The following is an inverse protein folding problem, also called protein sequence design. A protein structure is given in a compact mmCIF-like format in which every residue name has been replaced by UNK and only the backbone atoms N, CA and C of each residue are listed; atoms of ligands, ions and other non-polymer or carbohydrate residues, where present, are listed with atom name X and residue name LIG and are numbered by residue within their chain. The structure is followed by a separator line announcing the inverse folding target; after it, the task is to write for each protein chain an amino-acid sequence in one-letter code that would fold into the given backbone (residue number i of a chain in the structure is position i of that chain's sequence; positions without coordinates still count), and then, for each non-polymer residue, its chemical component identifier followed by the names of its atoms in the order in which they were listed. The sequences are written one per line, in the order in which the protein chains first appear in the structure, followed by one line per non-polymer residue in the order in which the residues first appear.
data_IF_411848393794
#
_entry.id   IF_411848393794
#
_cell.length_a   1.000
_cell.length_b   1.000
_cell.length_c   1.000
_cell.angle_alpha   90.00
_cell.angle_beta   90.00
_cell.angle_gamma   90.00
#
_symmetry.space_group_name_H-M   'P 1'
#
loop_
_entity.id
_entity.type
_entity.pdbx_description
1 polymer ?
#
# COMPACT_ATOMS: atom_id res chain seq x y z
N UNK A 1 -24.13 30.90 -36.33
CA UNK A 1 -23.28 32.23 -37.23
C UNK A 1 -22.09 32.87 -36.08
N UNK A 2 -21.24 32.54 -36.33
CA UNK A 2 -20.02 32.55 -35.86
C UNK A 2 -20.09 34.13 -34.64
N UNK A 3 -18.99 34.01 -33.87
CA UNK A 3 -18.70 34.91 -32.61
C UNK A 3 -17.39 34.73 -32.92
N UNK A 4 -16.67 35.75 -33.27
CA UNK A 4 -15.88 37.00 -33.32
C UNK A 4 -14.26 36.06 -32.50
N UNK A 5 -13.38 36.31 -33.13
CA UNK A 5 -11.65 36.25 -32.98
C UNK A 5 -11.18 37.53 -32.22
N UNK A 6 -10.74 37.54 -30.92
CA UNK A 6 -9.44 38.42 -30.48
C UNK A 6 -8.80 38.21 -30.04
N UNK A 7 -7.20 38.14 -30.86
CA UNK A 7 -5.75 37.60 -30.84
C UNK A 7 -5.31 38.61 -29.55
N UNK A 8 -4.53 38.55 -28.75
CA UNK A 8 -3.57 39.09 -27.72
C UNK A 8 -1.95 38.69 -28.45
N UNK A 9 -1.73 39.31 -28.49
CA UNK A 9 0.24 39.11 -28.91
C UNK A 9 1.04 39.36 -27.73
N UNK A 10 1.97 38.38 -27.09
CA UNK A 10 2.78 38.72 -26.39
C UNK A 10 3.94 39.19 -26.65
N UNK A 11 4.76 40.35 -26.79
CA UNK A 11 5.71 40.55 -27.21
C UNK A 11 7.07 40.17 -25.71
N UNK A 12 8.11 39.59 -26.76
CA UNK A 12 9.26 39.40 -25.57
C UNK A 12 10.30 39.97 -26.10
N UNK A 13 10.83 40.58 -26.70
CA UNK A 13 12.19 41.35 -27.19
C UNK A 13 12.87 42.11 -25.92
N UNK A 14 14.04 41.36 -25.20
CA UNK A 14 14.16 41.51 -24.13
C UNK A 14 16.24 41.06 -24.43
N UNK A 15 16.88 41.70 -25.42
CA UNK A 15 18.11 41.88 -25.16
C UNK A 15 19.76 41.27 -24.18
N UNK A 16 20.00 39.60 -24.81
CA UNK A 16 20.95 39.41 -23.79
C UNK A 16 22.51 40.28 -23.87
N UNK A 17 22.42 41.18 -23.23
CA UNK A 17 23.53 41.92 -23.51
C UNK A 17 24.89 41.07 -22.28
N UNK A 18 25.97 40.39 -22.91
CA UNK A 18 27.14 40.27 -23.03
C UNK A 18 27.78 40.56 -21.13
N UNK A 19 27.93 40.27 -20.24
CA UNK A 19 29.18 41.48 -19.46
C UNK A 19 29.71 39.60 -18.65
N UNK A 20 31.06 39.61 -18.75
CA UNK A 20 32.16 39.04 -18.18
C UNK A 20 32.35 39.27 -17.07
N UNK A 21 32.17 38.47 -15.64
CA UNK A 21 32.70 38.76 -14.84
C UNK A 21 33.74 38.26 -14.13
N UNK A 22 34.74 38.55 -13.80
CA UNK A 22 36.11 38.22 -13.49
C UNK A 22 36.09 37.84 -12.02
N UNK A 23 36.60 37.02 -11.31
CA UNK A 23 36.22 36.21 -9.67
C UNK A 23 37.95 36.84 -9.16
N UNK A 24 37.95 38.55 -9.04
CA UNK A 24 38.80 38.52 -7.70
C UNK A 24 38.36 39.47 -6.49
N UNK A 25 38.44 39.19 -5.23
CA UNK A 25 38.54 40.00 -4.47
C UNK A 25 37.29 40.51 -3.43
N UNK A 26 36.77 39.98 -2.38
CA UNK A 26 37.22 40.44 -1.34
C UNK A 26 36.17 39.86 -0.23
N UNK A 27 37.16 39.14 0.56
CA UNK A 27 36.04 38.31 1.72
C UNK A 27 36.59 39.56 3.25
N UNK A 28 35.36 40.10 3.02
CA UNK A 28 35.41 41.34 4.66
C UNK A 28 33.92 41.88 4.67
N UNK A 29 33.57 41.78 3.63
CA UNK A 29 31.67 42.34 3.46
C UNK A 29 30.88 42.08 4.04
N UNK A 30 30.61 40.95 3.85
CA UNK A 30 29.43 40.06 4.29
C UNK A 30 29.25 39.82 5.98
N UNK A 31 30.41 40.20 6.89
CA UNK A 31 29.93 39.60 8.20
C UNK A 31 29.68 40.89 9.13
N UNK A 32 29.12 42.13 8.59
CA UNK A 32 28.77 42.90 9.18
C UNK A 32 27.45 43.55 8.84
N UNK A 33 26.52 42.36 8.10
CA UNK A 33 25.03 42.45 7.71
C UNK A 33 24.57 41.56 8.57
N UNK A 34 25.29 40.64 8.92
CA UNK A 34 24.91 39.59 9.85
C UNK A 34 24.37 39.82 11.43
N UNK A 35 24.77 41.19 11.43
CA UNK A 35 24.74 41.12 13.37
C UNK A 35 23.24 41.83 13.86
N UNK A 36 22.88 42.20 12.43
CA UNK A 36 21.09 43.66 12.72
C UNK A 36 19.87 43.28 12.52
N UNK A 37 19.51 41.54 12.50
CA UNK A 37 18.08 41.75 11.58
C UNK A 37 17.72 40.29 13.12
N UNK A 38 18.36 39.94 14.16
CA UNK A 38 18.22 39.02 14.96
C UNK A 38 17.04 39.66 15.87
N UNK A 39 15.76 39.99 15.49
CA UNK A 39 13.82 40.00 15.99
C UNK A 39 13.20 39.62 14.73
N UNK A 40 12.76 38.84 14.50
CA UNK A 40 11.24 39.17 13.68
C UNK A 40 11.04 37.11 14.18
N UNK A 41 10.12 36.98 14.44
CA UNK A 41 9.24 35.58 14.89
C UNK A 41 9.01 35.38 13.55
N UNK A 42 9.22 34.43 12.82
CA UNK A 42 8.29 34.03 11.14
C UNK A 42 8.18 32.57 11.56
N UNK A 43 7.02 32.62 11.34
CA UNK A 43 5.90 31.75 11.22
C UNK A 43 6.23 30.70 10.15
N UNK A 44 6.21 29.48 10.54
CA UNK A 44 6.89 28.00 9.55
C UNK A 44 5.63 28.79 8.57
N UNK A 45 5.74 28.84 7.13
CA UNK A 45 4.93 28.99 5.97
C UNK A 45 4.75 27.45 5.81
N UNK A 46 3.66 26.77 6.44
CA UNK A 46 3.46 25.82 6.32
C UNK A 46 1.73 26.01 4.96
N UNK A 47 1.67 24.96 3.87
CA UNK A 47 0.80 25.86 2.88
C UNK A 47 -0.32 25.04 3.52
N UNK A 48 -1.25 26.57 3.95
CA UNK A 48 -2.74 26.21 3.85
C UNK A 48 -3.52 25.91 2.93
N UNK A 49 -3.64 24.80 2.42
CA UNK A 49 -4.74 24.59 1.82
C UNK A 49 -6.12 24.96 2.55
N UNK A 50 -6.98 25.71 2.24
CA UNK A 50 -8.34 25.55 3.19
C UNK A 50 -9.25 24.48 2.19
N UNK A 51 -9.10 23.22 3.21
CA UNK A 51 -9.45 21.70 3.01
C UNK A 51 -9.98 21.09 4.38
N UNK A 52 -10.80 20.85 5.25
CA UNK A 52 -11.20 19.89 6.07
C UNK A 52 -10.80 20.99 7.45
N UNK A 53 -11.15 21.29 8.36
CA UNK A 53 -10.19 21.91 9.86
C UNK A 53 -9.82 20.74 10.28
N UNK A 54 -9.80 19.35 10.17
CA UNK A 54 -8.91 18.46 11.31
C UNK A 54 -7.72 18.64 10.78
N UNK A 55 -6.54 18.52 11.64
CA UNK A 55 -5.25 18.12 11.27
C UNK A 55 -5.23 16.78 11.37
N UNK A 56 -4.50 16.42 9.77
CA UNK A 56 -4.12 14.63 10.12
C UNK A 56 -2.85 14.62 10.91
N UNK A 57 -2.51 13.37 11.23
CA UNK A 57 -1.18 13.48 11.32
C UNK A 57 -0.22 12.44 10.26
N UNK A 58 0.43 13.53 9.90
CA UNK A 58 1.32 13.61 9.08
C UNK A 58 2.90 13.17 8.53
N UNK A 59 3.46 12.24 8.44
CA UNK A 59 5.43 12.23 8.36
C UNK A 59 5.85 13.40 7.91
N UNK A 60 6.87 13.97 9.24
CA UNK A 60 7.50 14.85 8.89
C UNK A 60 8.39 14.86 7.26
N UNK A 61 8.33 15.73 6.17
CA UNK A 61 8.94 15.71 5.24
C UNK A 61 10.59 15.58 5.76
N UNK A 62 11.31 15.00 4.40
CA UNK A 62 12.49 14.80 4.74
C UNK A 62 13.49 15.62 3.93
N UNK A 63 12.44 16.73 3.32
CA UNK A 63 13.37 17.92 2.76
C UNK A 63 13.52 18.68 4.03
N UNK A 64 13.04 18.70 4.97
CA UNK A 64 13.29 19.13 6.69
C UNK A 64 13.32 18.54 7.60
N UNK A 65 13.40 17.80 7.97
CA UNK A 65 13.43 16.53 8.94
C UNK A 65 14.94 15.67 8.08
N UNK A 66 15.83 15.28 8.54
CA UNK A 66 16.66 14.41 8.50
C UNK A 66 15.87 12.86 8.78
N UNK A 67 16.22 11.59 7.88
CA UNK A 67 15.39 10.58 7.96
C UNK A 67 15.83 9.99 9.17
N UNK A 68 16.68 9.72 9.65
CA UNK A 68 17.69 9.06 10.73
C UNK A 68 17.51 9.85 12.00
N UNK A 69 16.95 11.02 12.07
CA UNK A 69 16.77 11.72 13.57
C UNK A 69 14.91 11.82 14.18
N UNK A 70 14.90 11.34 15.23
CA UNK A 70 13.98 11.53 16.09
C UNK A 70 13.61 9.94 16.55
N UNK A 71 12.40 9.92 17.05
CA UNK A 71 12.14 8.76 17.73
C UNK A 71 11.62 7.80 16.45
N UNK A 72 11.64 6.82 16.63
CA UNK A 72 11.29 5.65 15.52
C UNK A 72 10.04 5.06 15.64
N UNK A 73 9.25 5.53 15.56
CA UNK A 73 8.13 5.43 15.31
C UNK A 73 7.44 4.89 14.04
N UNK A 74 6.59 4.07 13.69
CA UNK A 74 6.43 3.74 12.04
C UNK A 74 5.86 4.69 12.04
N UNK A 75 6.50 4.49 10.39
CA UNK A 75 6.66 5.67 9.35
C UNK A 75 6.84 7.80 10.01
N UNK A 76 7.64 7.35 11.07
CA UNK A 76 7.73 8.83 11.70
C UNK A 76 6.74 9.17 12.12
N UNK A 77 5.47 8.69 12.14
CA UNK A 77 3.79 9.23 12.94
C UNK A 77 4.26 9.45 14.32
N UNK A 78 3.14 10.39 15.07
CA UNK A 78 3.28 10.29 16.21
C UNK A 78 2.75 9.34 17.65
N UNK A 79 3.52 9.38 18.28
CA UNK A 79 2.96 7.72 19.06
C UNK A 79 1.40 8.39 19.46
N UNK A 80 1.16 7.57 20.29
CA UNK A 80 0.09 7.58 20.96
C UNK A 80 -0.55 6.67 21.96
N UNK A 81 -1.32 6.95 23.12
CA UNK A 81 -1.39 5.74 23.73
C UNK A 81 -2.59 4.84 23.68
N UNK A 82 -3.52 5.48 23.10
CA UNK A 82 -4.80 4.80 22.70
C UNK A 82 -5.07 4.73 21.12
N UNK A 83 -6.29 4.30 20.69
CA UNK A 83 -6.97 3.95 19.21
C UNK A 83 -7.84 4.98 19.01
N UNK A 84 -8.01 6.07 20.19
CA UNK A 84 -9.27 6.94 20.50
C UNK A 84 -9.05 8.07 19.45
N UNK A 85 -9.79 8.41 18.47
CA UNK A 85 -10.01 8.97 17.09
C UNK A 85 -9.25 8.75 15.78
N UNK A 86 -8.86 7.95 16.10
CA UNK A 86 -8.32 7.43 14.70
C UNK A 86 -8.79 6.72 14.03
N UNK A 87 -8.57 6.79 12.58
CA UNK A 87 -9.22 5.68 11.32
C UNK A 87 -8.69 4.22 11.34
N UNK A 88 -7.31 4.76 11.57
CA UNK A 88 -6.28 3.29 11.70
C UNK A 88 -4.62 3.68 12.62
N UNK A 89 -4.51 2.20 12.66
CA UNK A 89 -2.97 2.50 13.68
C UNK A 89 -2.48 1.38 13.50
N UNK A 90 -1.04 1.53 13.65
CA UNK A 90 0.14 0.91 14.02
C UNK A 90 0.41 0.28 15.15
N UNK A 91 0.34 -1.10 15.32
CA UNK A 91 0.25 -2.05 16.50
C UNK A 91 1.55 -2.85 16.44
N UNK A 92 2.28 -3.06 17.35
CA UNK A 92 3.45 -4.06 17.45
C UNK A 92 2.66 -5.27 17.97
N UNK A 93 2.94 -6.54 17.87
CA UNK A 93 3.40 -7.68 18.65
C UNK A 93 4.60 -8.30 18.75
N UNK A 94 5.34 -7.99 19.74
CA UNK A 94 6.84 -8.40 19.31
C UNK A 94 6.89 -10.16 20.45
N UNK A 95 6.27 -11.24 19.84
CA UNK A 95 6.38 -12.43 20.58
C UNK A 95 7.10 -13.59 19.40
N UNK A 96 7.63 -14.17 19.76
CA UNK A 96 7.97 -15.74 18.80
C UNK A 96 7.52 -16.67 19.84
N UNK A 97 7.32 -17.35 20.98
CA UNK A 97 7.61 -18.64 21.48
C UNK A 97 6.27 -19.90 21.18
N UNK A 98 5.64 -18.94 20.22
CA UNK A 98 5.04 -20.16 19.36
C UNK A 98 5.74 -20.72 17.94
N UNK A 99 7.07 -19.98 17.74
CA UNK A 99 7.37 -20.61 16.67
C UNK A 99 8.09 -22.07 17.22
N UNK A 100 8.59 -22.52 16.02
CA UNK A 100 9.03 -24.08 16.07
C UNK A 100 10.46 -24.49 15.83
N UNK A 101 10.72 -23.31 15.08
CA UNK A 101 12.43 -23.47 14.38
C UNK A 101 13.27 -22.34 14.71
N UNK A 102 13.93 -21.42 13.70
CA UNK A 102 14.04 -20.00 13.85
C UNK A 102 14.00 -19.34 14.85
N UNK A 103 14.03 -18.59 16.01
CA UNK A 103 13.22 -17.55 16.76
C UNK A 103 14.00 -16.23 16.47
N UNK A 104 13.28 -15.60 16.61
CA UNK A 104 14.05 -13.86 16.47
C UNK A 104 13.04 -12.67 15.80
N UNK A 105 11.81 -13.25 15.52
CA UNK A 105 10.36 -12.48 14.96
C UNK A 105 9.77 -11.53 16.24
N UNK A 106 9.93 -11.95 17.55
CA UNK A 106 9.94 -10.80 18.38
C UNK A 106 10.60 -9.45 18.63
N UNK A 107 11.63 -9.50 17.81
CA UNK A 107 12.22 -8.03 17.11
C UNK A 107 11.82 -7.51 16.02
N UNK A 108 11.32 -8.29 15.44
CA UNK A 108 10.38 -7.29 14.23
C UNK A 108 9.60 -6.16 14.16
N UNK A 109 8.77 -5.76 15.01
CA UNK A 109 7.68 -4.48 15.34
C UNK A 109 9.04 -3.53 15.09
N UNK A 110 10.02 -4.00 16.00
CA UNK A 110 11.01 -2.69 16.02
C UNK A 110 11.86 -1.88 15.01
N UNK A 111 12.03 -3.36 14.33
CA UNK A 111 13.57 -3.24 13.05
C UNK A 111 12.35 -2.70 12.17
N UNK A 112 11.21 -2.94 12.10
CA UNK A 112 10.08 -2.83 10.85
C UNK A 112 9.89 -1.49 11.37
N UNK A 113 9.67 -0.72 12.63
CA UNK A 113 9.90 1.09 13.01
C UNK A 113 11.01 1.95 12.09
N UNK A 114 12.09 1.14 12.76
CA UNK A 114 13.55 1.92 12.33
C UNK A 114 13.46 2.15 10.82
N UNK A 115 13.33 0.54 10.00
CA UNK A 115 13.26 1.32 9.03
C UNK A 115 12.34 2.06 7.80
N UNK A 116 11.23 1.73 8.59
CA UNK A 116 9.96 2.88 7.93
C UNK A 116 10.16 4.43 7.45
N UNK A 117 11.48 4.72 8.44
CA UNK A 117 11.85 6.33 8.21
C UNK A 117 11.96 6.50 6.66
N UNK A 118 12.06 5.55 5.97
CA UNK A 118 12.54 5.81 4.23
C UNK A 118 11.32 5.88 3.80
N UNK A 119 9.95 5.72 3.93
CA UNK A 119 8.81 5.74 3.96
C UNK A 119 8.55 7.62 3.36
N UNK A 120 7.35 7.56 2.03
CA UNK A 120 6.85 8.86 2.39
C UNK A 120 5.51 8.79 2.36
N UNK A 121 4.89 10.00 1.91
CA UNK A 121 3.30 10.53 2.48
C UNK A 121 2.94 10.00 1.13
N UNK A 122 3.51 9.77 0.03
CA UNK A 122 2.34 9.46 -1.47
C UNK A 122 2.99 8.66 -1.67
N UNK A 123 2.36 7.49 -2.20
CA UNK A 123 2.38 6.55 -3.42
C UNK A 123 2.42 7.07 -5.01
N UNK A 124 3.41 6.94 -5.11
CA UNK A 124 4.03 7.04 -6.82
C UNK A 124 2.72 6.38 -8.00
N UNK A 125 2.81 5.08 -7.66
CA UNK A 125 2.24 4.44 -8.57
C UNK A 125 0.90 4.24 -8.30
N UNK A 126 -0.15 4.05 -7.17
CA UNK A 126 -1.67 4.61 -7.11
C UNK A 126 -2.08 5.84 -7.01
N UNK A 127 -1.43 6.61 -6.51
CA UNK A 127 -1.42 8.00 -6.60
C UNK A 127 -1.86 8.68 -5.13
N UNK A 128 -1.93 7.27 -3.80
CA UNK A 128 -2.95 7.58 -2.85
C UNK A 128 -1.99 8.42 -1.96
N UNK A 129 -2.55 9.56 -0.75
CA UNK A 129 -1.87 10.40 -0.21
C UNK A 129 -3.01 10.07 1.26
N UNK A 130 -2.21 8.97 2.28
CA UNK A 130 -3.55 8.05 3.15
C UNK A 130 -3.67 9.25 4.61
N UNK A 131 -2.38 9.81 4.50
CA UNK A 131 -2.30 10.95 5.60
C UNK A 131 -2.78 12.31 5.48
N UNK A 132 -3.51 12.48 4.29
CA UNK A 132 -4.55 13.61 3.77
C UNK A 132 -5.71 12.94 3.89
N UNK A 133 -5.95 11.97 4.60
CA UNK A 133 -8.00 11.69 4.01
C UNK A 133 -8.12 10.78 5.95
N UNK A 134 -6.81 9.87 6.28
CA UNK A 134 -7.40 9.05 7.57
C UNK A 134 -6.05 9.43 8.73
N UNK A 135 -6.92 9.83 10.17
CA UNK A 135 -6.20 9.73 10.88
C UNK A 135 -5.03 8.28 11.29
N UNK A 136 -3.70 8.70 11.32
CA UNK A 136 -3.55 8.05 11.73
C UNK A 136 -2.16 7.81 12.69
N UNK A 137 -2.16 6.66 13.53
CA UNK A 137 -0.64 6.82 14.51
C UNK A 137 0.01 5.67 14.72
N UNK A 138 1.06 5.89 15.02
CA UNK A 138 1.92 4.36 16.16
C UNK A 138 1.27 4.29 17.43
N UNK A 139 0.71 3.13 18.01
CA UNK A 139 0.12 3.20 19.65
C UNK A 139 1.27 2.00 20.28
N UNK A 140 2.04 1.89 19.63
CA UNK A 140 3.15 0.93 20.58
C UNK A 140 2.89 -0.21 20.31
N UNK A 141 3.11 -0.82 21.54
CA UNK A 141 3.65 -2.56 21.38
C UNK A 141 2.42 -3.19 22.47
N UNK A 142 1.54 -4.19 22.16
CA UNK A 142 0.89 -4.88 22.62
C UNK A 142 2.01 -5.87 23.77
N UNK A 143 1.44 -5.54 25.32
CA UNK A 143 2.30 -6.06 26.55
C UNK A 143 2.28 -7.39 26.36
N UNK A 144 2.89 -8.03 25.94
CA UNK A 144 3.39 -9.50 25.83
C UNK A 144 4.04 -10.31 26.82
N UNK A 145 3.97 -11.57 27.52
CA UNK A 145 4.39 -12.51 28.19
C UNK A 145 5.01 -13.54 27.48
N UNK A 146 6.85 -13.18 27.45
CA UNK A 146 7.77 -13.80 26.47
C UNK A 146 7.95 -15.27 27.51
N UNK A 147 6.84 -15.39 28.66
CA UNK A 147 7.35 -16.72 29.35
C UNK A 147 6.18 -17.74 29.40
N UNK A 148 5.02 -17.29 28.75
CA UNK A 148 3.37 -17.91 28.76
C UNK A 148 2.77 -17.22 27.61
N UNK A 149 2.51 -18.17 26.39
CA UNK A 149 2.20 -18.31 25.27
C UNK A 149 0.68 -18.14 25.46
N UNK A 150 0.14 -18.60 26.63
CA UNK A 150 -1.66 -18.92 26.81
C UNK A 150 -1.65 -17.65 27.58
N UNK A 151 -0.95 -16.91 28.20
CA UNK A 151 -1.18 -15.42 28.72
C UNK A 151 -0.92 -14.57 27.80
N UNK A 152 -0.45 -14.60 27.21
CA UNK A 152 -0.22 -13.96 25.97
C UNK A 152 -1.03 -13.88 24.84
N UNK A 153 -1.42 -14.46 23.99
CA UNK A 153 -2.90 -14.48 23.73
C UNK A 153 -3.93 -14.37 24.16
N UNK A 154 -4.28 -14.48 25.79
CA UNK A 154 -5.45 -13.63 25.94
C UNK A 154 -5.17 -12.09 26.10
N UNK A 155 -3.69 -11.66 26.30
CA UNK A 155 -3.31 -10.12 26.70
C UNK A 155 -3.26 -9.40 25.10
N UNK A 156 -3.04 -10.01 24.14
CA UNK A 156 -3.42 -9.61 22.59
C UNK A 156 -4.61 -9.69 22.45
N UNK A 157 -5.76 -10.54 22.62
CA UNK A 157 -7.02 -10.14 22.64
C UNK A 157 -7.75 -9.36 23.41
N UNK A 158 -7.49 -9.09 24.64
CA UNK A 158 -7.72 -7.83 25.33
C UNK A 158 -7.06 -6.39 24.83
N UNK A 159 -6.30 -6.43 24.16
CA UNK A 159 -5.57 -5.11 23.70
C UNK A 159 -6.27 -4.58 22.29
N UNK A 160 -6.53 -6.01 21.52
CA UNK A 160 -6.91 -5.70 20.03
C UNK A 160 -8.67 -5.30 20.36
N UNK A 161 -9.64 -5.99 21.42
CA UNK A 161 -10.61 -5.83 21.81
C UNK A 161 -11.10 -4.18 21.81
N UNK A 162 -9.78 -3.91 22.52
CA UNK A 162 -10.00 -2.30 23.42
C UNK A 162 -10.17 -1.69 22.10
N UNK A 163 -8.62 -1.53 21.31
CA UNK A 163 -8.50 -1.00 19.81
C UNK A 163 -9.84 -1.10 18.65
N UNK A 164 -10.24 -1.87 18.64
CA UNK A 164 -11.37 -2.21 17.97
C UNK A 164 -12.87 -1.68 18.26
N UNK A 165 -12.82 -1.75 20.19
CA UNK A 165 -14.06 -0.80 20.18
C UNK A 165 -14.09 0.78 20.15
N UNK A 166 -12.77 1.36 19.70
CA UNK A 166 -12.91 2.95 19.05
C UNK A 166 -13.05 2.92 17.98
N UNK A 167 -13.38 2.19 16.92
CA UNK A 167 -13.66 1.87 15.75
C UNK A 167 -12.69 1.79 14.68
N UNK A 168 -11.46 2.03 15.08
CA UNK A 168 -10.29 1.96 14.48
C UNK A 168 -9.56 0.77 14.06
N UNK A 169 -9.48 0.78 13.10
CA UNK A 169 -8.44 -0.57 11.84
C UNK A 169 -7.06 -0.60 12.44
N UNK A 170 -6.79 -2.16 13.07
CA UNK A 170 -5.37 -2.36 13.48
C UNK A 170 -4.43 -2.63 12.03
N UNK A 171 -3.13 -2.04 12.14
CA UNK A 171 -2.72 -2.17 11.52
C UNK A 171 -1.09 -3.16 12.04
N UNK A 172 -1.45 -4.36 11.92
CA UNK A 172 -0.60 -5.03 12.77
C UNK A 172 1.01 -5.32 12.28
N UNK A 173 2.07 -4.70 12.73
CA UNK A 173 3.23 -5.43 12.72
C UNK A 173 3.69 -6.31 14.12
N UNK A 174 3.89 -7.44 13.39
CA UNK A 174 3.93 -9.19 13.96
C UNK A 174 5.12 -9.92 14.72
N UNK A 175 5.16 -10.34 15.63
CA UNK A 175 6.27 -11.41 15.77
C UNK A 175 5.77 -12.67 14.97
N UNK A 176 5.68 -13.86 15.53
CA UNK A 176 5.82 -15.25 15.06
C UNK A 176 3.90 -15.08 14.41
N UNK A 177 3.60 -15.75 13.53
CA UNK A 177 2.02 -16.04 12.94
C UNK A 177 0.84 -16.45 14.41
N UNK A 178 1.33 -16.81 15.40
CA UNK A 178 0.61 -17.85 16.42
C UNK A 178 -0.46 -16.14 16.60
N UNK A 179 0.01 -15.04 16.52
CA UNK A 179 -0.91 -14.04 16.93
C UNK A 179 -1.90 -13.80 16.49
N UNK A 180 -2.01 -13.86 15.14
CA UNK A 180 -3.15 -14.46 14.39
C UNK A 180 -4.52 -14.40 14.73
N UNK A 181 -4.07 -15.69 15.43
CA UNK A 181 -5.57 -16.51 16.15
C UNK A 181 -6.30 -15.65 17.64
N UNK A 182 -5.46 -14.88 18.53
CA UNK A 182 -5.94 -13.73 19.29
C UNK A 182 -6.52 -12.55 18.89
N UNK A 183 -5.85 -12.15 17.99
CA UNK A 183 -6.39 -11.25 16.96
C UNK A 183 -7.47 -11.53 16.26
N UNK A 184 -7.81 -12.75 15.68
CA UNK A 184 -9.10 -12.94 14.92
C UNK A 184 -10.00 -13.11 15.98
N UNK A 185 -10.15 -13.44 17.14
CA UNK A 185 -10.88 -13.47 18.32
C UNK A 185 -11.51 -12.16 18.50
N UNK A 186 -10.89 -11.05 18.60
CA UNK A 186 -11.68 -9.87 18.77
C UNK A 186 -12.05 -9.61 17.80
N UNK A 187 -11.24 -9.71 16.01
CA UNK A 187 -12.19 -8.81 15.26
C UNK A 187 -13.38 -9.77 15.14
N UNK A 188 -13.29 -11.04 15.49
CA UNK A 188 -14.81 -12.09 15.11
C UNK A 188 -15.46 -11.21 16.20
N UNK A 189 -15.66 -11.06 17.42
CA UNK A 189 -16.27 -10.96 18.40
C UNK A 189 -17.17 -9.62 17.81
N UNK A 190 -16.17 -8.67 16.99
CA UNK A 190 -16.91 -7.27 16.79
C UNK A 190 -17.58 -7.10 15.27
N UNK A 191 -17.08 -8.43 14.45
CA UNK A 191 -17.78 -8.20 13.08
C UNK A 191 -18.18 -9.44 12.55
N UNK A 192 -18.47 -10.22 13.16
CA UNK A 192 -18.68 -11.59 13.26
C UNK A 192 -17.50 -12.69 12.55
N UNK A 193 -17.96 -13.81 11.45
CA UNK A 193 -17.13 -14.55 10.82
C UNK A 193 -16.46 -13.51 9.78
N UNK A 194 -15.13 -13.37 9.90
CA UNK A 194 -14.62 -12.49 8.74
C UNK A 194 -13.63 -13.81 7.64
N UNK A 195 -13.79 -12.86 6.20
CA UNK A 195 -13.50 -13.56 4.86
C UNK A 195 -11.54 -13.34 5.20
N UNK A 196 -10.93 -14.01 5.07
CA UNK A 196 -9.33 -14.00 5.39
C UNK A 196 -8.52 -14.00 3.69
N UNK A 197 -8.12 -12.93 3.85
CA UNK A 197 -6.87 -13.02 2.20
C UNK A 197 -5.46 -13.96 3.35
N UNK A 198 -4.95 -14.96 3.43
CA UNK A 198 -3.64 -15.36 3.84
C UNK A 198 -2.78 -15.38 2.84
N UNK A 199 -1.62 -14.74 2.84
CA UNK A 199 -0.20 -15.00 2.10
C UNK A 199 0.58 -15.31 2.60
N UNK A 200 1.06 -16.69 2.39
CA UNK A 200 2.33 -17.65 3.39
C UNK A 200 2.36 -18.65 2.41
N UNK A 201 3.69 -19.05 3.07
CA UNK A 201 4.40 -20.20 2.26
C UNK A 201 4.06 -21.69 3.38
N UNK A 202 3.59 -21.51 3.86
CA UNK A 202 2.52 -22.63 4.85
C UNK A 202 1.28 -22.65 5.27
N UNK A 203 0.43 -23.53 5.14
CA UNK A 203 -0.86 -23.54 5.60
C UNK A 203 -1.45 -22.92 7.00
N UNK A 204 -0.71 -23.28 7.79
CA UNK A 204 -0.67 -22.63 9.38
C UNK A 204 -2.08 -23.18 9.54
N UNK A 205 -2.61 -24.58 9.34
CA UNK A 205 -3.47 -25.28 9.95
C UNK A 205 -3.69 -26.60 10.34
N UNK A 206 -2.51 -26.76 11.05
CA UNK A 206 -1.26 -27.65 11.90
C UNK A 206 -2.42 -28.14 12.64
N UNK A 207 -3.09 -29.72 13.40
CA UNK A 207 -3.82 -29.63 14.62
C UNK A 207 -2.99 -29.72 15.74
N UNK A 208 -1.99 -30.42 16.14
CA UNK A 208 -1.16 -30.74 17.31
C UNK A 208 0.42 -30.93 16.93
N UNK A 209 1.09 -29.60 17.52
CA UNK A 209 2.54 -29.68 17.30
C UNK A 209 3.24 -30.31 18.92
N UNK A 210 3.78 -31.14 18.95
CA UNK A 210 4.48 -31.41 19.98
C UNK A 210 3.41 -31.68 21.08
N UNK A 211 2.59 -31.85 20.74
CA UNK A 211 1.09 -32.12 21.96
C UNK A 211 0.70 -30.55 22.73
N UNK A 212 0.80 -29.41 21.43
CA UNK A 212 0.60 -28.23 22.20
C UNK A 212 -0.25 -28.00 20.71
N UNK A 213 -1.48 -27.37 21.05
CA UNK A 213 -2.73 -26.62 20.11
C UNK A 213 -2.42 -25.16 19.62
N UNK A 214 -1.80 -24.53 20.14
CA UNK A 214 -0.99 -23.31 19.85
C UNK A 214 0.48 -23.05 19.59
N UNK A 215 0.16 -22.53 18.62
CA UNK A 215 1.75 -22.11 17.94
C UNK A 215 1.82 -21.87 16.37
N UNK A 216 2.86 -21.38 16.19
CA UNK A 216 2.63 -20.31 14.49
C UNK A 216 2.07 -21.28 13.41
N UNK A 217 2.20 -22.70 13.45
CA UNK A 217 1.35 -23.20 12.44
C UNK A 217 0.14 -23.68 12.62
N UNK A 218 -0.42 -23.65 13.53
CA UNK A 218 -1.79 -23.61 14.26
C UNK A 218 -3.31 -22.66 14.51
N UNK A 219 -2.66 -21.40 13.72
CA UNK A 219 -3.49 -20.42 14.38
C UNK A 219 -5.22 -20.45 13.53
N UNK A 220 -4.57 -20.83 11.92
CA UNK A 220 -6.18 -20.70 11.43
C UNK A 220 -6.83 -22.27 11.23
N UNK A 221 -6.14 -23.16 12.08
CA UNK A 221 -7.38 -24.14 12.91
C UNK A 221 -7.63 -23.85 13.44
N UNK A 222 -7.45 -23.44 14.48
CA UNK A 222 -8.02 -22.87 15.64
C UNK A 222 -9.47 -22.07 14.77
N UNK A 223 -8.95 -20.77 14.79
CA UNK A 223 -10.03 -20.24 13.66
C UNK A 223 -11.13 -20.69 13.53
N UNK A 224 -10.94 -21.43 12.53
CA UNK A 224 -12.07 -22.26 12.34
C UNK A 224 -12.97 -23.35 13.03
N UNK A 225 -12.22 -23.99 14.22
CA UNK A 225 -12.53 -24.84 15.61
C UNK A 225 -13.91 -23.71 16.13
N UNK A 226 -13.12 -22.79 16.25
CA UNK A 226 -13.75 -21.68 17.33
C UNK A 226 -14.56 -20.67 16.03
N UNK A 227 -14.99 -20.80 14.82
CA UNK A 227 -15.84 -20.32 13.99
C UNK A 227 -15.63 -19.03 14.10
N UNK A 228 -14.45 -18.30 14.23
CA UNK A 228 -14.32 -16.87 13.40
C UNK A 228 -14.00 -16.58 12.37
N UNK A 229 -13.76 -17.54 11.71
CA UNK A 229 -13.64 -17.45 9.92
C UNK A 229 -14.77 -18.08 9.10
N UNK A 230 -15.48 -17.23 7.77
CA UNK A 230 -16.33 -17.65 6.68
C UNK A 230 -15.89 -18.36 6.10
N UNK A 231 -15.61 -19.70 6.32
CA UNK A 231 -14.68 -20.86 5.41
C UNK A 231 -14.98 -20.77 3.92
N UNK A 232 -15.72 -20.28 3.01
CA UNK A 232 -16.06 -20.55 2.39
C UNK A 232 -15.38 -18.55 1.74
N UNK A 233 -15.18 -17.72 2.24
CA UNK A 233 -14.10 -16.98 2.28
C UNK A 233 -12.74 -17.00 2.78
N UNK A 234 -12.24 -17.56 2.71
CA UNK A 234 -10.72 -17.93 2.32
C UNK A 234 -10.31 -18.45 1.31
N UNK A 235 -9.07 -17.28 1.54
CA UNK A 235 -8.16 -18.06 0.48
C UNK A 235 -6.17 -17.79 0.67
N UNK A 236 -5.75 -18.76 0.48
CA UNK A 236 -4.35 -18.96 0.38
C UNK A 236 -3.55 -19.42 -0.53
N UNK A 237 -2.62 -17.72 -0.45
CA UNK A 237 -1.70 -18.05 -1.44
C UNK A 237 -0.39 -18.14 -1.39
N UNK A 238 0.49 -18.68 -2.22
CA UNK A 238 2.14 -18.91 -2.14
C UNK A 238 2.37 -20.45 -1.65
N UNK A 239 1.26 -21.07 -1.06
CA UNK A 239 1.49 -22.57 -0.53
C UNK A 239 3.25 -23.50 -1.34
N UNK A 240 3.60 -23.80 -0.14
CA UNK A 240 4.89 -24.46 -0.93
C UNK A 240 5.73 -25.29 0.06
N UNK A 241 6.88 -26.00 -0.05
CA UNK A 241 7.33 -26.50 0.42
C UNK A 241 6.97 -28.07 0.76
N UNK A 242 7.67 -29.12 1.26
CA UNK A 242 7.50 -30.83 1.40
C UNK A 242 6.63 -30.88 2.93
N UNK A 243 5.58 -31.54 2.62
CA UNK A 243 4.64 -31.76 3.42
C UNK A 243 4.86 -33.40 4.04
N UNK A 244 4.02 -33.33 4.83
CA UNK A 244 3.89 -35.11 5.78
C UNK A 244 3.23 -35.95 5.15
N UNK A 245 2.36 -35.48 3.86
CA UNK A 245 1.32 -36.05 3.99
C UNK A 245 1.16 -35.66 1.98
N UNK A 246 0.86 -36.86 1.30
CA UNK A 246 0.67 -36.42 -0.18
C UNK A 246 -0.22 -35.70 -0.43
N UNK A 247 -1.27 -35.37 0.62
CA UNK A 247 -1.91 -33.51 0.40
C UNK A 247 -1.45 -33.00 1.17
N UNK A 248 -1.10 -32.05 1.72
CA UNK A 248 -0.63 -31.40 3.19
C UNK A 248 -1.62 -30.32 3.08
N UNK A 249 -2.64 -29.61 1.77
CA UNK A 249 -3.43 -29.21 2.07
C UNK A 249 -5.21 -29.58 2.20
N UNK A 250 -5.27 -31.34 2.31
CA UNK A 250 -6.71 -31.70 2.11
C UNK A 250 -7.98 -31.22 2.98
N UNK A 251 -7.16 -31.24 4.22
CA UNK A 251 -7.77 -29.97 5.37
C UNK A 251 -8.36 -29.00 4.90
N UNK A 252 -6.99 -28.05 4.31
CA UNK A 252 -7.85 -27.07 4.25
C UNK A 252 -9.34 -26.34 2.85
N UNK A 253 -8.51 -27.37 2.26
CA UNK A 253 -9.75 -27.96 0.85
C UNK A 253 -11.03 -27.94 1.36
N UNK A 254 -11.35 -28.80 2.21
CA UNK A 254 -12.00 -29.48 2.83
C UNK A 254 -12.88 -28.54 4.04
N UNK A 255 -12.54 -27.56 4.21
CA UNK A 255 -13.23 -26.72 4.99
C UNK A 255 -13.96 -25.55 3.81
N UNK A 256 -13.12 -25.41 2.62
CA UNK A 256 -13.95 -24.64 1.48
C UNK A 256 -13.08 -23.95 1.33
N UNK A 257 -11.99 -24.00 1.78
CA UNK A 257 -10.52 -22.63 1.55
C UNK A 257 -10.11 -23.01 0.09
N UNK A 258 -10.02 -21.35 -0.50
CA UNK A 258 -9.59 -21.49 -2.02
C UNK A 258 -7.59 -21.77 -1.44
N UNK A 259 -7.02 -23.00 -1.80
CA UNK A 259 -6.01 -22.93 -1.82
C UNK A 259 -5.49 -22.84 -3.62
N UNK A 260 -3.97 -21.78 -3.43
CA UNK A 260 -2.98 -21.30 -4.44
C UNK A 260 -1.80 -21.68 -4.06
N UNK A 261 -1.58 -22.86 -4.47
CA UNK A 261 0.16 -22.70 -4.20
C UNK A 261 0.68 -22.02 -5.06
N UNK A 262 2.32 -22.22 -5.11
CA UNK A 262 2.89 -21.33 -5.79
C UNK A 262 3.08 -21.56 -7.19
N UNK A 263 2.73 -22.52 -7.83
CA UNK A 263 3.14 -23.30 -9.06
C UNK A 263 2.18 -22.70 -9.80
N UNK A 264 0.82 -22.16 -9.16
CA UNK A 264 -0.25 -21.56 -9.82
C UNK A 264 0.18 -19.96 -10.13
N UNK A 265 1.03 -19.19 -9.31
CA UNK A 265 1.79 -18.50 -9.50
C UNK A 265 2.89 -17.74 -10.31
N UNK A 266 3.52 -18.79 -10.57
CA UNK A 266 4.65 -18.70 -11.44
C UNK A 266 4.89 -18.43 -12.72
N UNK A 267 5.46 -17.15 -13.51
CA UNK A 267 5.57 -16.59 -14.54
C UNK A 267 4.71 -16.08 -15.24
N UNK A 268 3.80 -15.28 -14.07
CA UNK A 268 2.51 -14.76 -14.20
C UNK A 268 2.17 -13.79 -13.49
N UNK A 269 1.41 -12.48 -14.02
CA UNK A 269 0.94 -11.54 -13.12
C UNK A 269 -0.30 -11.75 -12.26
N UNK A 270 -0.71 -11.91 -10.79
CA UNK A 270 -1.32 -12.12 -9.64
C UNK A 270 -2.65 -11.16 -10.00
N UNK A 271 -2.78 -9.99 -10.78
CA UNK A 271 -3.95 -9.58 -10.66
C UNK A 271 -5.44 -10.05 -11.39
N UNK A 272 -5.48 -11.24 -12.57
CA UNK A 272 -6.56 -12.15 -12.94
C UNK A 272 -6.86 -12.97 -11.25
N UNK A 273 -6.08 -13.14 -10.43
CA UNK A 273 -5.94 -13.82 -9.64
C UNK A 273 -6.80 -13.30 -8.68
N UNK A 274 -6.53 -11.94 -7.98
CA UNK A 274 -7.14 -10.96 -6.88
C UNK A 274 -8.23 -10.29 -7.42
N UNK A 275 -8.70 -10.45 -9.07
CA UNK A 275 -10.04 -10.27 -9.18
C UNK A 275 -10.73 -11.45 -8.89
N UNK A 276 -10.66 -12.74 -8.83
CA UNK A 276 -11.48 -13.51 -8.64
C UNK A 276 -11.38 -13.58 -6.89
N UNK A 277 -10.68 -13.30 -5.95
CA UNK A 277 -10.21 -13.59 -5.06
C UNK A 277 -11.24 -12.16 -4.25
N UNK A 278 -11.37 -10.95 -5.12
CA UNK A 278 -12.41 -9.92 -4.71
C UNK A 278 -13.79 -10.28 -4.67
N UNK A 279 -14.06 -10.85 -5.69
CA UNK A 279 -15.06 -11.83 -5.93
C UNK A 279 -15.84 -12.81 -5.14
N UNK A 280 -14.51 -13.42 -4.59
CA UNK A 280 -14.85 -14.30 -3.08
C UNK A 280 -15.36 -13.84 -2.08
N UNK A 281 -14.10 -12.97 -1.73
CA UNK A 281 -14.50 -11.74 -0.56
C UNK A 281 -16.03 -11.27 -0.83
N UNK A 282 -16.19 -10.82 -1.62
CA UNK A 282 -17.64 -10.11 -1.11
C UNK A 282 -17.70 -8.80 -0.70
N UNK A 283 -18.67 -8.19 -0.07
CA UNK A 283 -18.79 -7.09 0.19
C UNK A 283 -18.83 -7.13 1.89
N UNK A 284 -18.47 -8.51 2.55
CA UNK A 284 -18.43 -9.28 4.17
C UNK A 284 -17.19 -7.90 4.49
N UNK A 285 -16.97 -8.30 5.50
CA UNK A 285 -15.64 -7.70 6.22
C UNK A 285 -14.67 -8.95 6.05
N UNK A 286 -13.02 -8.46 6.19
CA UNK A 286 -12.18 -8.83 5.24
C UNK A 286 -10.84 -8.95 6.41
N UNK A 287 -10.20 -9.95 6.89
CA UNK A 287 -8.96 -9.62 7.32
C UNK A 287 -7.73 -10.37 6.13
N UNK A 288 -6.52 -9.42 6.12
CA UNK A 288 -5.35 -9.14 5.27
C UNK A 288 -4.31 -9.85 6.20
N UNK A 289 -3.68 -11.36 6.32
CA UNK A 289 -2.74 -11.91 7.13
C UNK A 289 -1.57 -12.38 5.96
N UNK A 290 -0.42 -11.53 6.09
CA UNK A 290 0.59 -11.30 4.99
C UNK A 290 1.73 -12.23 6.19
N UNK A 291 2.70 -13.36 5.83
CA UNK A 291 3.77 -13.94 6.13
C UNK A 291 4.64 -13.23 4.99
N UNK A 292 5.57 -13.13 6.07
CA UNK A 292 7.06 -12.36 5.04
C UNK A 292 7.56 -13.62 3.99
N UNK A 293 7.16 -14.49 4.92
CA UNK A 293 7.86 -15.75 4.20
C UNK A 293 6.97 -16.58 2.70
N UNK A 294 6.18 -15.83 2.73
CA UNK A 294 5.15 -16.21 1.41
C UNK A 294 5.89 -15.47 0.18
N UNK A 295 7.05 -14.90 0.53
CA UNK A 295 7.86 -14.38 -0.28
C UNK A 295 9.65 -15.01 -0.97
N UNK A 296 10.11 -15.09 -1.59
CA UNK A 296 11.11 -16.25 -2.03
C UNK A 296 12.17 -15.43 -0.87
N UNK A 297 13.27 -16.44 -0.29
CA UNK A 297 14.49 -15.74 0.38
C UNK A 297 15.18 -15.04 -0.39
N UNK A 298 14.81 -14.75 -1.58
CA UNK A 298 15.46 -13.96 -2.14
C UNK A 298 15.45 -12.13 -1.29
N UNK A 299 14.42 -12.28 -1.19
CA UNK A 299 13.61 -10.83 -0.84
C UNK A 299 13.04 -10.89 0.39
N UNK A 300 13.12 -12.04 1.33
CA UNK A 300 12.91 -11.96 2.60
C UNK A 300 13.58 -13.27 3.16
N UNK A 301 15.05 -12.75 3.11
CA UNK A 301 16.11 -13.39 4.06
C UNK A 301 15.50 -14.01 5.59
N UNK A 302 14.99 -12.56 6.16
CA UNK A 302 15.20 -12.62 7.60
C UNK A 302 13.90 -13.34 8.25
N UNK A 303 13.42 -14.68 8.08
CA UNK A 303 12.44 -15.61 8.15
C UNK A 303 12.69 -16.45 9.08
N UNK A 304 11.66 -17.30 10.20
CA UNK A 304 12.20 -18.60 10.99
C UNK A 304 12.15 -19.82 10.03
N UNK A 305 11.03 -19.74 8.91
CA UNK A 305 10.92 -20.98 8.23
C UNK A 305 10.89 -20.36 6.79
N UNK A 306 12.16 -20.51 6.03
CA UNK A 306 12.48 -19.91 4.69
C UNK A 306 12.09 -21.24 3.89
N UNK A 307 10.85 -20.91 2.61
CA UNK A 307 10.95 -21.98 1.83
C UNK A 307 11.69 -21.43 0.68
N UNK A 308 12.21 -22.25 -0.21
CA UNK A 308 12.38 -21.11 -1.92
C UNK A 308 11.48 -21.58 -2.54
N UNK A 309 11.72 -20.70 -3.82
CA UNK A 309 10.92 -20.63 -5.02
C UNK A 309 9.85 -20.00 -4.31
N UNK A 310 9.50 -19.09 -3.74
CA UNK A 310 8.49 -18.36 -3.01
C UNK A 310 8.03 -17.18 -4.41
N UNK A 311 7.35 -16.04 -3.68
CA UNK A 311 6.47 -14.96 -4.55
C UNK A 311 7.37 -14.07 -4.69
N UNK A 312 7.63 -13.22 -5.94
CA UNK A 312 8.53 -12.49 -6.05
C UNK A 312 7.70 -10.84 -5.13
N UNK A 313 8.27 -10.49 -4.90
CA UNK A 313 7.98 -8.72 -3.69
C UNK A 313 6.88 -8.35 -5.02
N UNK A 314 7.03 -8.24 -6.59
CA UNK A 314 6.11 -7.42 -7.67
C UNK A 314 4.65 -8.21 -6.95
N UNK A 315 4.77 -9.39 -6.86
CA UNK A 315 3.21 -10.36 -7.20
C UNK A 315 2.76 -10.32 -5.32
N UNK A 316 3.73 -9.78 -4.31
CA UNK A 316 3.37 -9.63 -3.17
C UNK A 316 2.34 -8.13 -3.44
N UNK A 317 3.30 -7.47 -4.12
CA UNK A 317 2.53 -5.91 -3.89
C UNK A 317 1.36 -6.14 -5.14
N UNK A 318 1.44 -7.01 -5.72
CA UNK A 318 -0.14 -6.93 -6.67
C UNK A 318 -1.36 -7.42 -6.10
N UNK A 319 -0.86 -8.66 -4.99
CA UNK A 319 -2.21 -8.94 -3.96
C UNK A 319 -2.28 -8.07 -3.00
N UNK A 320 -1.07 -7.37 -2.76
CA UNK A 320 -2.10 -6.42 -1.48
C UNK A 320 -3.02 -4.97 -2.35
N UNK A 321 -2.57 -4.70 -3.36
CA UNK A 321 -3.32 -3.32 -4.34
C UNK A 321 -4.61 -4.21 -4.95
N UNK A 322 -4.29 -5.49 -5.08
CA UNK A 322 -5.16 -6.42 -5.69
C UNK A 322 -7.06 -5.98 -4.33
N UNK A 323 -6.01 -6.12 -2.93
CA UNK A 323 -7.19 -5.64 -2.04
C UNK A 323 -8.22 -4.43 -1.98
N UNK A 324 -7.69 -3.86 -3.06
CA UNK A 324 -8.67 -2.03 -3.35
C UNK A 324 -10.09 -2.48 -3.49
N UNK A 325 -11.09 -2.02 -2.92
CA UNK A 325 -12.61 -2.25 -2.34
C UNK A 325 -12.72 -2.92 -1.66
N UNK A 326 -11.89 -3.79 -0.83
CA UNK A 326 -12.80 -4.88 -0.01
C UNK A 326 -12.60 -3.84 1.18
N UNK A 327 -13.66 -4.69 2.07
CA UNK A 327 -13.81 -3.80 3.54
C UNK A 327 -13.13 -4.62 4.41
N UNK A 328 -12.07 -4.21 4.17
CA UNK A 328 -10.94 -4.76 5.42
C UNK A 328 -10.71 -4.29 6.84
N UNK A 329 -11.20 -5.17 7.96
CA UNK A 329 -11.47 -4.69 8.92
C UNK A 329 -9.75 -5.14 9.71
N UNK A 330 -8.75 -5.36 9.51
CA UNK A 330 -7.93 -5.33 9.77
C UNK A 330 -6.36 -5.77 8.93
N UNK A 331 -5.09 -5.96 9.54
CA UNK A 331 -4.11 -6.44 8.70
C UNK A 331 -3.28 -6.86 9.75
N UNK A 332 -2.37 -7.92 9.20
CA UNK A 332 -0.74 -8.26 9.84
C UNK A 332 0.45 -8.44 8.89
N UNK A 333 1.50 -8.02 9.22
CA UNK A 333 2.68 -8.36 8.43
C UNK A 333 3.43 -9.39 9.76
N UNK A 334 3.59 -10.62 9.40
CA UNK A 334 4.07 -11.16 10.41
C UNK A 334 5.70 -12.34 9.82
N UNK A 335 6.05 -13.00 10.69
CA UNK A 335 7.47 -13.74 10.42
C UNK A 335 8.52 -12.89 9.95
N UNK A 336 8.53 -11.38 10.37
CA UNK A 336 9.44 -10.87 9.91
C UNK A 336 10.55 -11.01 11.61
N UNK A 337 11.67 -11.70 11.67
CA UNK A 337 13.23 -12.02 11.88
C UNK A 337 14.61 -11.33 11.50
N UNK A 338 14.42 -9.58 12.21
CA UNK A 338 16.02 -9.36 12.19
C UNK A 338 17.02 -9.86 12.66
N UNK A 339 17.46 -11.16 13.56
CA UNK A 339 18.59 -11.82 13.39
C UNK A 339 19.13 -12.44 11.87
N UNK A 340 17.75 -12.74 11.18
CA UNK A 340 17.73 -13.39 9.79
C UNK A 340 18.64 -12.72 8.96
N UNK A 341 18.42 -10.95 8.88
CA UNK A 341 18.38 -10.31 7.64
C UNK A 341 19.65 -9.48 8.41
N UNK A 342 20.56 -9.24 7.70
CA UNK A 342 21.89 -8.99 8.40
C UNK A 342 22.30 -7.53 7.34
N UNK A 343 21.54 -7.52 6.41
CA UNK A 343 21.74 -6.24 5.55
C UNK A 343 20.52 -5.67 5.36
N UNK A 344 19.56 -5.97 6.44
CA UNK A 344 18.06 -5.14 6.42
C UNK A 344 16.99 -5.01 4.69
N UNK A 345 17.88 -5.99 4.35
CA UNK A 345 16.79 -6.11 2.49
C UNK A 345 15.93 -6.37 2.65
N UNK A 346 15.00 -7.03 3.65
CA UNK A 346 13.29 -7.65 3.56
C UNK A 346 12.58 -6.22 4.01
N UNK A 347 13.28 -5.54 4.61
CA UNK A 347 12.26 -3.86 5.34
C UNK A 347 12.18 -2.90 4.41
N UNK A 348 12.75 -3.08 3.62
CA UNK A 348 13.11 -1.84 2.13
C UNK A 348 11.80 -2.73 1.53
N UNK A 349 11.41 -3.75 1.72
CA UNK A 349 9.60 -4.12 0.81
C UNK A 349 8.86 -3.56 1.57
N UNK A 350 8.49 -3.33 2.95
CA UNK A 350 7.91 -2.74 4.02
C UNK A 350 6.59 -2.25 3.00
N UNK A 351 5.66 -3.57 2.99
CA UNK A 351 4.23 -3.44 3.19
C UNK A 351 3.57 -2.91 3.11
N UNK A 352 3.56 -2.14 4.70
CA UNK A 352 2.25 -1.13 5.38
C UNK A 352 1.95 -0.03 4.65
N UNK A 353 2.76 1.02 3.59
CA UNK A 353 2.23 2.18 3.30
C UNK A 353 1.16 1.52 1.72
N UNK A 354 1.35 0.36 0.84
CA UNK A 354 0.39 0.12 0.71
C UNK A 354 -1.10 -0.60 0.93
N UNK A 355 -0.84 -0.94 2.05
CA UNK A 355 -1.90 -1.46 2.76
C UNK A 355 -3.05 -0.21 2.83
N UNK A 356 -2.39 1.18 3.92
CA UNK A 356 -2.90 2.08 4.12
C UNK A 356 -3.82 3.08 2.71
N UNK A 357 -3.08 2.63 1.23
CA UNK A 357 -3.25 3.13 -0.14
C UNK A 357 -4.10 2.33 -0.46
N UNK A 358 -4.98 1.03 -0.22
CA UNK A 358 -5.66 0.19 -0.40
C UNK A 358 -7.20 0.94 0.26
N UNK A 359 -7.14 1.54 1.09
CA UNK A 359 -8.44 1.99 1.66
C UNK A 359 -8.40 3.54 1.77
N UNK A 360 -7.48 4.49 1.04
CA UNK A 360 -7.81 5.73 0.36
C UNK A 360 -7.76 6.21 -0.69
N UNK A 361 -7.91 5.34 -1.72
CA UNK A 361 -7.77 5.24 -3.44
C UNK A 361 -9.22 5.80 -3.47
N UNK A 362 -9.50 6.76 -2.92
CA UNK A 362 -10.28 7.59 -4.33
C UNK A 362 -10.19 9.10 -3.46
N UNK A 363 -9.81 9.99 -4.75
CA UNK A 363 -10.13 11.31 -4.63
C UNK A 363 -9.76 11.62 -5.78
N UNK A 364 -10.58 11.88 -6.54
CA UNK A 364 -10.84 12.81 -7.83
C UNK A 364 -9.44 14.45 -7.57
N UNK A 365 -9.06 14.88 -7.65
CA UNK A 365 -8.51 15.92 -7.58
C UNK A 365 -9.39 16.91 -8.53
N UNK A 366 -10.43 17.46 -8.31
CA UNK A 366 -10.75 18.59 -8.62
C UNK A 366 -12.18 18.47 -8.62
N UNK A 367 -12.87 18.90 -7.44
CA UNK A 367 -14.36 19.30 -7.44
C UNK A 367 -14.58 19.91 -6.20
N UNK A 368 -15.72 20.75 -5.99
CA UNK A 368 -15.93 22.07 -4.77
C UNK A 368 -16.23 20.91 -3.95
N UNK A 369 -15.93 20.93 -2.49
CA UNK A 369 -16.48 20.71 -1.77
C UNK A 369 -17.16 21.51 -0.99
N UNK A 370 -18.45 21.50 -1.07
CA UNK A 370 -19.37 21.66 -0.23
C UNK A 370 -20.77 20.64 -0.16
N UNK A 371 -20.88 19.81 1.29
CA UNK A 371 -21.85 18.67 0.92
C UNK A 371 -21.08 17.21 0.83
N UNK A 372 -20.61 16.85 1.94
CA UNK A 372 -21.01 15.26 2.25
C UNK A 372 -20.73 15.01 4.32
N UNK A 373 -21.76 15.72 4.70
CA UNK A 373 -22.04 14.64 6.10
C UNK A 373 -23.45 14.21 5.78
N UNK A 374 -22.58 12.45 5.81
CA UNK A 374 -23.42 11.29 6.80
C UNK A 374 -22.90 9.90 6.05
N UNK A 375 -22.24 9.36 6.76
CA UNK A 375 -22.30 8.26 6.79
C UNK A 375 -23.62 7.21 6.54
N UNK A 376 -23.72 7.19 5.36
CA UNK A 376 -24.83 5.80 5.01
C UNK A 376 -25.20 5.82 3.22
N UNK A 377 -25.21 6.89 2.58
CA UNK A 377 -25.35 6.77 1.32
C UNK A 377 -24.08 6.92 -0.05
N UNK A 378 -23.51 5.56 -0.44
CA UNK A 378 -22.90 5.81 -1.38
C UNK A 378 -23.24 3.88 -2.15
N UNK A 379 -24.15 3.49 -1.81
CA UNK A 379 -25.12 2.01 -2.42
C UNK A 379 -25.42 2.46 -4.25
N UNK A 380 -25.06 2.39 -4.94
CA UNK A 380 -26.08 2.37 -6.51
C UNK A 380 -25.29 3.49 -7.14
N UNK A 381 -24.72 2.82 -8.61
CA UNK A 381 -24.45 3.83 -9.86
C UNK A 381 -24.06 5.09 -9.83
N UNK A 382 -22.76 5.23 -10.59
CA UNK A 382 -22.84 4.88 -12.14
C UNK A 382 -21.47 5.03 -12.84
N UNK A 383 -21.20 3.98 -13.91
CA UNK A 383 -20.00 3.63 -14.95
C UNK A 383 -20.06 5.01 -15.50
N UNK A 384 -18.75 5.86 -15.51
CA UNK A 384 -18.00 6.22 -16.85
C UNK A 384 -17.01 7.31 -16.29
N UNK A 385 -15.42 7.30 -17.04
CA UNK A 385 -14.78 7.85 -17.94
C UNK A 385 -13.79 8.40 -16.42
N UNK A 386 -12.74 7.81 -16.58
CA UNK A 386 -10.65 8.92 -16.12
C UNK A 386 -10.47 7.60 -17.00
N UNK A 387 -10.29 7.44 -18.25
CA UNK A 387 -9.02 6.56 -18.62
C UNK A 387 -8.96 7.37 -19.87
N UNK A 388 -8.54 8.23 -20.20
CA UNK A 388 -8.06 8.82 -21.64
C UNK A 388 -7.83 10.42 -21.37
N UNK A 389 -6.25 10.94 -20.84
CA UNK A 389 -5.81 11.62 -21.08
C UNK A 389 -4.10 11.47 -20.87
N UNK A 390 -3.87 10.31 -20.95
CA UNK A 390 -2.26 10.45 -21.29
C UNK A 390 -1.79 9.97 -22.46
N UNK A 391 -2.81 9.23 -23.39
CA UNK A 391 -2.38 9.08 -24.52
C UNK A 391 -2.73 10.15 -25.50
N UNK A 392 -2.90 11.22 -25.28
CA UNK A 392 -3.30 12.32 -26.00
C UNK A 392 -2.15 13.32 -25.47
N UNK A 393 -1.58 13.51 -24.59
CA UNK A 393 -0.64 14.37 -24.15
C UNK A 393 0.63 13.22 -24.60
N UNK A 394 0.69 12.37 -24.74
CA UNK A 394 2.14 11.74 -25.45
C UNK A 394 2.14 12.08 -26.99
N UNK A 395 1.07 11.86 -27.75
CA UNK A 395 1.15 12.27 -29.25
C UNK A 395 1.81 13.91 -29.24
N UNK A 396 0.64 15.22 -28.29
CA UNK A 396 0.97 16.46 -28.31
C UNK A 396 2.68 16.70 -28.34
N UNK A 397 3.16 15.85 -26.96
CA UNK A 397 4.75 15.78 -27.55
C UNK A 397 5.27 15.28 -28.25
N UNK A 398 5.07 14.50 -29.29
CA UNK A 398 6.10 13.88 -29.97
C UNK A 398 6.06 14.78 -31.11
N UNK A 399 4.86 15.29 -31.40
CA UNK A 399 4.60 16.69 -32.77
C UNK A 399 4.74 17.54 -32.01
N UNK A 400 5.16 18.41 -31.04
CA UNK A 400 5.99 19.27 -30.59
C UNK A 400 7.43 18.94 -30.38
N UNK A 401 8.19 18.10 -30.57
CA UNK A 401 9.55 17.63 -30.58
C UNK A 401 9.42 17.07 -32.25
N UNK A 402 8.80 17.05 -32.91
CA UNK A 402 9.05 17.27 -34.54
C UNK A 402 8.92 18.37 -35.04
N UNK A 403 8.41 19.75 -34.40
CA UNK A 403 7.96 20.84 -35.18
C UNK A 403 9.60 21.59 -34.54
N UNK A 404 10.46 21.25 -33.02
CA UNK A 404 11.20 21.73 -33.28
C UNK A 404 12.22 21.50 -33.63
N UNK A 405 12.87 20.73 -34.34
CA UNK A 405 13.98 20.00 -35.57
C UNK A 405 13.53 20.70 -37.37
N UNK A 406 12.59 21.67 -36.86
CA UNK A 406 12.28 22.66 -38.28
C UNK A 406 11.51 22.12 -39.29
N UNK A 407 11.28 21.27 -39.32
CA UNK A 407 10.65 20.17 -41.01
C UNK A 407 9.13 20.62 -41.01
N UNK A 408 8.24 21.16 -40.29
CA UNK A 408 7.13 21.47 -40.42
C UNK A 408 6.46 23.06 -40.32
N UNK A 409 5.98 23.43 -41.13
CA UNK A 409 5.51 25.07 -41.05
C UNK A 409 4.48 25.44 -40.15
N UNK A 410 4.06 25.83 -39.18
CA UNK A 410 2.92 26.17 -38.27
C UNK A 410 1.42 26.13 -39.07
N UNK A 411 0.49 25.34 -38.78
CA UNK A 411 -1.00 25.08 -39.17
C UNK A 411 -1.51 24.01 -39.85
N UNK A 412 -0.78 22.93 -40.21
CA UNK A 412 -1.05 21.67 -40.74
C UNK A 412 -1.17 20.84 -40.38
N UNK A 413 -1.69 20.20 -39.10
CA UNK A 413 -1.83 19.04 -38.43
C UNK A 413 -3.09 18.92 -37.82
N UNK A 414 -4.13 17.94 -38.81
CA UNK A 414 -4.98 17.61 -38.09
C UNK A 414 -5.35 16.28 -37.81
N UNK A 415 -5.70 16.00 -36.19
CA UNK A 415 -6.07 14.77 -35.81
C UNK A 415 -7.24 14.34 -35.70
N UNK A 416 -7.52 13.56 -36.45
CA UNK A 416 -9.42 12.61 -36.22
C UNK A 416 -8.96 11.30 -35.69
N UNK A 417 -9.45 11.22 -34.22
CA UNK A 417 -10.00 10.15 -33.71
C UNK A 417 -11.47 9.44 -33.96
N UNK A 418 -11.60 8.12 -34.85
CA UNK A 418 -12.75 7.19 -34.89
C UNK A 418 -12.42 5.91 -34.21
N UNK A 419 -13.52 6.07 -32.84
CA UNK A 419 -13.38 4.85 -32.04
C UNK A 419 -14.97 4.39 -32.52
N UNK A 420 -14.50 2.91 -32.76
CA UNK A 420 -15.48 1.27 -32.93
C UNK A 420 -15.56 0.93 -31.51
N UNK A 421 -16.39 0.10 -31.39
CA UNK A 421 -16.70 -0.84 -30.37
C UNK A 421 -15.15 -1.89 -30.18
N UNK A 422 -14.11 -2.08 -31.31
CA UNK A 422 -13.17 -3.11 -31.08
C UNK A 422 -11.60 -2.63 -31.90
N UNK A 423 -12.32 -1.39 -32.06
CA UNK A 423 -10.78 -0.82 -33.19
C UNK A 423 -10.60 0.79 -33.00
N UNK A 424 -9.34 1.29 -32.23
CA UNK A 424 -9.53 2.90 -32.47
C UNK A 424 -8.72 3.41 -33.45
N UNK A 425 -9.04 3.83 -34.74
CA UNK A 425 -8.33 4.18 -35.56
C UNK A 425 -8.11 5.96 -35.68
N UNK A 426 -6.39 5.76 -35.53
CA UNK A 426 -5.76 7.34 -35.43
C UNK A 426 -5.39 7.66 -37.09
N UNK A 427 -6.41 8.74 -37.56
CA UNK A 427 -5.67 9.13 -38.82
C UNK A 427 -5.29 10.52 -38.59
N UNK A 428 -3.56 10.83 -38.86
CA UNK A 428 -3.24 11.90 -38.83
C UNK A 428 -3.01 12.37 -40.26
N UNK A 429 -3.36 14.10 -40.44
CA UNK A 429 -3.30 14.24 -41.89
C UNK A 429 -2.52 15.59 -41.92
N UNK A 430 -1.57 15.08 -42.55
CA UNK A 430 -0.17 16.68 -42.49
C UNK A 430 -0.44 16.94 -44.56
N UNK A 431 -1.18 18.38 -44.20
CA UNK A 431 -1.58 18.37 -46.12
C UNK A 431 -2.51 17.51 -46.87
N UNK A 432 -1.90 17.38 -48.26
CA UNK A 432 -2.45 16.36 -48.49
C UNK A 432 -2.29 14.83 -48.66
N UNK A 433 -1.12 14.30 -47.48
CA UNK A 433 -1.00 13.42 -47.06
C UNK A 433 -1.60 12.78 -45.39
N UNK A 434 -2.13 11.94 -45.62
CA UNK A 434 -2.85 10.75 -44.77
C UNK A 434 -2.56 9.28 -44.51
N UNK A 435 -2.14 9.47 -43.10
CA UNK A 435 -1.60 8.36 -42.28
C UNK A 435 -2.47 8.03 -41.56
N UNK A 436 -3.19 6.53 -41.63
CA UNK A 436 -4.51 5.87 -40.86
C UNK A 436 -3.39 4.93 -39.67
N UNK A 437 -3.70 4.64 -38.92
CA UNK A 437 -2.96 4.01 -37.84
C UNK A 437 -3.95 2.88 -37.08
N UNK A 438 -4.24 1.80 -37.79
CA UNK A 438 -4.75 0.60 -36.82
C UNK A 438 -4.50 0.62 -35.58
N UNK A 439 -4.63 1.02 -34.19
CA UNK A 439 -4.26 0.52 -32.98
C UNK A 439 -4.99 -0.84 -32.60
N UNK A 440 -4.61 -1.72 -32.98
CA UNK A 440 -5.50 -3.23 -32.92
C UNK A 440 -5.20 -3.33 -31.27
N UNK A 441 -6.41 -3.28 -30.50
CA UNK A 441 -6.16 -3.77 -29.21
C UNK A 441 -6.54 -4.92 -29.05
N UNK A 442 -5.40 -5.74 -28.62
CA UNK A 442 -5.41 -6.95 -28.19
C UNK A 442 -6.27 -8.03 -27.69
N UNK A 443 -6.66 -9.35 -28.19
CA UNK A 443 -7.92 -9.89 -27.62
C UNK A 443 -8.19 -10.23 -26.07
N UNK A 444 -7.38 -9.38 -25.30
CA UNK A 444 -7.34 -9.98 -23.73
C UNK A 444 -8.21 -9.52 -22.95
N UNK A 445 -9.81 -8.89 -23.73
CA UNK A 445 -11.00 -8.49 -23.17
C UNK A 445 -12.22 -8.96 -24.13
N UNK A 446 -12.23 -10.35 -23.43
CA UNK A 446 -13.76 -10.53 -23.86
C UNK A 446 -13.45 -12.04 -23.27
N UNK A 447 -15.20 -11.98 -22.54
CA UNK A 447 -15.32 -13.54 -21.52
C UNK A 447 -15.12 -13.08 -19.97
N UNK A 448 -15.51 -12.48 -18.90
CA UNK A 448 -17.51 -12.05 -19.38
C UNK A 448 -17.23 -11.59 -17.81
#
# INVERSE_FOLDING_TARGET
MLSLLKTSRIDIRGTLRRSCIRITDTFSEVSAVCNKTLDRRRPCFTPTRLCSGKRYNVPPSAEFVARVSGIATMGKLPYQETADGLDAAFVGVPIDTGTSNRPGTRFGPRQIRAESALLRAYNSGTRAAPYESLMVADIGDVNVNVYDLKDTCRRIREAYRTILATGCIPLTMGGDHTIAYPILQAVAEKHGPVGLIHVDAHADTSDVVLGEKIGHGTPFRRCVEEGLLDCKRVVQIGLRGTGYSPDAYEWSRAQGFRVVQVEECWFKSLAPLMSAVRTQMGTGPVYLSFDIDALDPAFAPGTGTPEIAGLTSIQGLEIIRGCHGLNLVGCDLVEVSPPYDTTGLQLQHNLFPDWLNVDTAEAPVGGDFDQVRSFEAVRHHVIHILVEVQSVLAVSKLLAALAAEGEVEEGLIEVELVVTMTVVTMTIRLGVISLSIPVIVGPSLLVG
#
